data_IF_011507752451
#
_entry.id   IF_011507752451
#
_cell.length_a   1.000
_cell.length_b   1.000
_cell.length_c   1.000
_cell.angle_alpha   90.00
_cell.angle_beta   90.00
_cell.angle_gamma   90.00
#
_symmetry.space_group_name_H-M   'P 1'
#
loop_
_entity.id
_entity.type
_entity.pdbx_description
1 polymer ?
2 non-polymer ?
3 non-polymer ?
4 water ?
#
# COMPACT_ATOMS: atom_id res chain seq x y z
N UNK A 1 26.65 0.25 -9.08
CA UNK A 1 26.64 1.04 -7.85
C UNK A 1 26.58 0.16 -6.63
N UNK A 2 26.96 0.69 -5.48
CA UNK A 2 26.93 -0.12 -4.26
C UNK A 2 25.51 -0.38 -3.81
N UNK A 3 25.32 -1.55 -3.21
CA UNK A 3 24.08 -1.93 -2.55
C UNK A 3 24.31 -1.90 -1.05
N UNK A 4 23.31 -1.40 -0.31
CA UNK A 4 23.27 -1.63 1.13
C UNK A 4 21.84 -2.01 1.50
N UNK A 5 21.72 -2.82 2.54
CA UNK A 5 20.42 -3.13 3.14
C UNK A 5 20.57 -3.03 4.64
N UNK A 6 19.72 -2.21 5.26
CA UNK A 6 19.69 -2.02 6.71
C UNK A 6 18.37 -2.59 7.25
N UNK A 7 18.46 -3.51 8.19
CA UNK A 7 17.28 -4.15 8.76
C UNK A 7 17.08 -3.70 10.21
N UNK A 8 16.02 -2.92 10.44
CA UNK A 8 15.64 -2.43 11.75
C UNK A 8 14.58 -3.27 12.43
N UNK A 9 14.05 -4.29 11.78
CA UNK A 9 13.02 -5.14 12.36
C UNK A 9 13.67 -6.40 12.92
N UNK A 10 13.22 -6.81 14.11
CA UNK A 10 13.63 -8.09 14.64
C UNK A 10 13.27 -9.22 13.71
N UNK A 11 13.96 -10.36 13.89
CA UNK A 11 13.75 -11.50 13.00
C UNK A 11 12.29 -11.95 13.02
N UNK A 12 11.68 -11.99 14.19
CA UNK A 12 10.30 -12.43 14.36
C UNK A 12 9.30 -11.27 14.37
N UNK A 13 9.72 -10.06 13.96
CA UNK A 13 8.84 -8.90 14.09
C UNK A 13 7.55 -9.08 13.31
N UNK A 14 7.64 -9.70 12.13
CA UNK A 14 6.44 -10.00 11.37
C UNK A 14 5.48 -10.90 12.12
N UNK A 15 6.00 -11.95 12.77
CA UNK A 15 5.13 -12.87 13.48
C UNK A 15 4.55 -12.22 14.74
N UNK A 16 5.37 -11.50 15.51
CA UNK A 16 4.83 -10.77 16.66
C UNK A 16 3.70 -9.83 16.24
N UNK A 17 3.92 -9.09 15.16
CA UNK A 17 2.91 -8.15 14.70
C UNK A 17 1.62 -8.86 14.31
N UNK A 18 1.73 -9.97 13.59
CA UNK A 18 0.55 -10.75 13.22
C UNK A 18 -0.18 -11.26 14.45
N UNK A 19 0.55 -11.76 15.45
CA UNK A 19 -0.09 -12.18 16.69
C UNK A 19 -0.86 -11.03 17.32
N UNK A 20 -0.27 -9.83 17.33
CA UNK A 20 -0.91 -8.67 17.93
C UNK A 20 -2.16 -8.28 17.15
N UNK A 21 -2.05 -8.17 15.83
CA UNK A 21 -3.19 -7.72 15.04
C UNK A 21 -4.36 -8.70 15.13
N UNK A 22 -4.07 -10.00 15.25
CA UNK A 22 -5.15 -10.98 15.22
C UNK A 22 -5.77 -11.12 16.61
N UNK A 23 -4.94 -11.19 17.65
CA UNK A 23 -5.47 -11.20 19.02
C UNK A 23 -6.38 -10.01 19.26
N UNK A 24 -5.98 -8.84 18.76
CA UNK A 24 -6.76 -7.62 18.90
C UNK A 24 -7.94 -7.60 17.93
N UNK A 25 -7.68 -7.84 16.64
CA UNK A 25 -8.72 -7.68 15.64
C UNK A 25 -9.86 -8.67 15.77
N UNK A 26 -9.56 -9.92 16.13
CA UNK A 26 -10.64 -10.88 16.27
C UNK A 26 -11.48 -10.65 17.52
N UNK A 27 -11.16 -9.64 18.31
CA UNK A 27 -11.92 -9.33 19.52
C UNK A 27 -12.62 -7.99 19.43
N UNK A 28 -12.47 -7.27 18.32
CA UNK A 28 -13.20 -6.04 18.10
C UNK A 28 -14.62 -6.35 17.63
N UNK A 29 -15.48 -5.34 17.70
CA UNK A 29 -16.78 -5.36 17.03
C UNK A 29 -16.84 -4.15 16.11
N UNK A 30 -16.95 -4.34 14.79
CA UNK A 30 -16.87 -5.69 14.22
C UNK A 30 -15.43 -6.18 14.25
N UNK A 31 -15.24 -7.49 14.13
CA UNK A 31 -13.89 -8.02 13.92
C UNK A 31 -13.26 -7.35 12.70
N UNK A 32 -11.96 -7.06 12.80
CA UNK A 32 -11.27 -6.39 11.71
C UNK A 32 -9.81 -6.81 11.72
N UNK A 33 -9.26 -7.00 10.53
CA UNK A 33 -7.85 -7.31 10.35
C UNK A 33 -7.25 -6.30 9.38
N UNK A 34 -6.00 -5.88 9.60
CA UNK A 34 -5.36 -4.96 8.67
C UNK A 34 -5.05 -5.65 7.36
N UNK A 35 -5.08 -4.92 6.23
CA UNK A 35 -4.88 -5.57 4.92
C UNK A 35 -3.45 -5.95 4.60
N UNK A 36 -2.47 -5.53 5.40
CA UNK A 36 -1.08 -5.91 5.15
C UNK A 36 -0.89 -7.43 5.15
N UNK A 37 -1.76 -8.18 5.81
CA UNK A 37 -1.55 -9.62 5.93
C UNK A 37 -2.11 -10.40 4.74
N UNK A 38 -2.80 -9.76 3.80
CA UNK A 38 -3.17 -10.44 2.55
C UNK A 38 -1.95 -10.91 1.79
N UNK A 39 -0.82 -10.24 1.99
CA UNK A 39 0.30 -10.25 1.04
C UNK A 39 1.40 -11.23 1.41
N UNK A 40 1.06 -12.50 1.66
CA UNK A 40 2.08 -13.55 1.70
C UNK A 40 2.39 -13.94 0.26
N UNK A 41 2.93 -15.14 0.03
CA UNK A 41 3.34 -15.50 -1.33
C UNK A 41 2.12 -15.70 -2.23
N UNK A 42 1.24 -16.62 -1.86
CA UNK A 42 -0.04 -16.81 -2.56
C UNK A 42 -0.77 -15.47 -2.73
N UNK A 43 -0.85 -14.67 -1.67
CA UNK A 43 -1.62 -13.43 -1.75
C UNK A 43 -1.00 -12.41 -2.68
N UNK A 44 0.33 -12.31 -2.68
CA UNK A 44 1.01 -11.42 -3.61
C UNK A 44 0.79 -11.87 -5.06
N UNK A 45 0.74 -13.18 -5.29
CA UNK A 45 0.52 -13.67 -6.64
C UNK A 45 -0.91 -13.41 -7.08
N UNK A 46 -1.87 -13.54 -6.16
CA UNK A 46 -3.25 -13.18 -6.48
C UNK A 46 -3.40 -11.68 -6.73
N UNK A 47 -2.63 -10.85 -6.03
CA UNK A 47 -2.71 -9.42 -6.28
C UNK A 47 -2.21 -9.08 -7.68
N UNK A 48 -1.16 -9.76 -8.14
CA UNK A 48 -0.71 -9.57 -9.51
C UNK A 48 -1.83 -9.85 -10.50
N UNK A 49 -2.55 -10.96 -10.30
CA UNK A 49 -3.70 -11.26 -11.13
C UNK A 49 -4.73 -10.14 -11.08
N UNK A 50 -4.97 -9.58 -9.90
CA UNK A 50 -5.99 -8.55 -9.80
C UNK A 50 -5.61 -7.35 -10.68
N UNK A 51 -4.32 -6.96 -10.67
CA UNK A 51 -3.89 -5.77 -11.40
C UNK A 51 -4.08 -5.92 -12.90
N UNK A 52 -4.16 -7.15 -13.40
CA UNK A 52 -4.40 -7.38 -14.81
C UNK A 52 -5.85 -7.66 -15.15
N UNK A 53 -6.76 -7.57 -14.17
CA UNK A 53 -8.18 -7.75 -14.46
C UNK A 53 -8.73 -6.52 -15.16
N UNK A 54 -9.64 -6.69 -16.13
CA UNK A 54 -10.33 -5.50 -16.67
C UNK A 54 -11.08 -4.69 -15.63
N UNK A 55 -11.64 -5.33 -14.59
CA UNK A 55 -12.40 -4.59 -13.57
C UNK A 55 -11.52 -3.66 -12.76
N UNK A 56 -10.25 -4.00 -12.55
CA UNK A 56 -9.39 -3.30 -11.61
C UNK A 56 -8.56 -2.28 -12.40
N UNK A 57 -9.16 -1.10 -12.59
CA UNK A 57 -8.56 0.03 -13.30
C UNK A 57 -7.41 0.73 -12.55
N UNK A 58 -7.33 0.72 -11.20
CA UNK A 58 -6.32 1.60 -10.53
C UNK A 58 -4.88 1.41 -10.99
N UNK A 59 -4.42 0.17 -11.13
CA UNK A 59 -3.02 -0.05 -11.53
C UNK A 59 -2.74 0.53 -12.91
N UNK A 60 -3.58 0.21 -13.89
CA UNK A 60 -3.33 0.72 -15.24
C UNK A 60 -3.55 2.23 -15.32
N UNK A 61 -4.53 2.76 -14.59
CA UNK A 61 -4.76 4.19 -14.62
C UNK A 61 -3.55 4.95 -14.09
N UNK A 62 -2.98 4.48 -12.99
CA UNK A 62 -1.78 5.11 -12.44
C UNK A 62 -0.59 4.96 -13.38
N UNK A 63 -0.42 3.77 -13.98
CA UNK A 63 0.69 3.58 -14.92
C UNK A 63 0.54 4.45 -16.16
N UNK A 64 -0.70 4.61 -16.64
CA UNK A 64 -0.96 5.55 -17.74
C UNK A 64 -0.47 6.95 -17.42
N UNK A 65 -0.76 7.45 -16.21
CA UNK A 65 -0.30 8.79 -15.85
C UNK A 65 1.22 8.83 -15.78
N UNK A 66 1.82 7.82 -15.16
CA UNK A 66 3.27 7.84 -14.99
C UNK A 66 3.98 7.65 -16.30
N UNK A 67 3.41 6.86 -17.22
CA UNK A 67 3.96 6.75 -18.55
C UNK A 67 4.03 8.12 -19.22
N UNK A 68 3.02 8.95 -18.98
CA UNK A 68 2.94 10.24 -19.66
C UNK A 68 3.62 11.36 -18.88
N UNK A 69 3.69 11.26 -17.55
CA UNK A 69 4.05 12.40 -16.73
C UNK A 69 5.31 12.23 -15.91
N UNK A 70 5.99 11.08 -15.99
CA UNK A 70 7.17 10.86 -15.14
C UNK A 70 8.22 11.95 -15.33
N UNK A 71 8.42 12.40 -16.57
CA UNK A 71 9.40 13.46 -16.80
C UNK A 71 8.95 14.77 -16.18
N UNK A 72 7.65 15.06 -16.20
CA UNK A 72 7.16 16.22 -15.47
C UNK A 72 7.32 16.04 -13.96
N UNK A 73 7.18 14.81 -13.45
CA UNK A 73 7.50 14.58 -12.05
C UNK A 73 8.95 14.95 -11.79
N UNK A 74 9.85 14.44 -12.66
CA UNK A 74 11.28 14.59 -12.46
C UNK A 74 11.70 16.04 -12.52
N UNK A 75 11.11 16.82 -13.44
CA UNK A 75 11.51 18.22 -13.57
C UNK A 75 10.97 19.08 -12.43
N UNK A 76 9.80 18.74 -11.88
CA UNK A 76 9.31 19.52 -10.75
C UNK A 76 10.05 19.19 -9.45
N UNK A 77 10.30 17.90 -9.18
CA UNK A 77 10.93 17.56 -7.91
C UNK A 77 12.45 17.73 -7.92
N UNK A 78 13.10 17.53 -9.07
CA UNK A 78 14.56 17.68 -9.19
C UNK A 78 15.31 16.82 -8.15
N UNK A 79 14.78 15.64 -7.84
CA UNK A 79 15.38 14.78 -6.82
C UNK A 79 16.63 14.07 -7.32
N UNK A 80 17.59 13.89 -6.43
CA UNK A 80 18.68 12.96 -6.69
C UNK A 80 18.44 11.61 -6.03
N UNK A 81 17.44 11.51 -5.16
CA UNK A 81 17.17 10.30 -4.39
C UNK A 81 15.69 9.96 -4.49
N UNK A 82 15.40 8.76 -4.96
CA UNK A 82 14.04 8.24 -4.98
C UNK A 82 13.84 7.33 -3.77
N UNK A 83 12.88 7.71 -2.91
CA UNK A 83 12.50 6.88 -1.78
C UNK A 83 11.13 6.27 -2.07
N UNK A 84 11.08 4.95 -2.25
CA UNK A 84 9.83 4.23 -2.49
C UNK A 84 9.35 3.66 -1.16
N UNK A 85 8.19 4.13 -0.70
CA UNK A 85 7.52 3.49 0.42
C UNK A 85 6.81 2.26 -0.15
N UNK A 86 7.56 1.18 -0.25
CA UNK A 86 7.19 0.03 -1.05
C UNK A 86 8.41 -0.81 -1.41
N UNK A 87 8.14 -1.87 -2.17
CA UNK A 87 9.10 -2.94 -2.42
C UNK A 87 9.94 -2.73 -3.68
N UNK A 88 9.57 -1.80 -4.55
CA UNK A 88 10.39 -1.51 -5.72
C UNK A 88 10.37 -2.57 -6.80
N UNK A 89 9.33 -3.40 -6.86
CA UNK A 89 9.29 -4.48 -7.83
C UNK A 89 8.50 -4.14 -9.09
N UNK A 90 7.80 -3.01 -9.12
CA UNK A 90 6.84 -2.70 -10.17
C UNK A 90 7.48 -1.99 -11.36
N UNK A 91 6.69 -1.85 -12.43
CA UNK A 91 7.11 -1.09 -13.60
C UNK A 91 7.16 0.41 -13.30
N UNK A 92 6.24 0.89 -12.45
CA UNK A 92 6.20 2.31 -12.11
C UNK A 92 7.50 2.78 -11.45
N UNK A 93 8.09 1.94 -10.60
CA UNK A 93 9.38 2.25 -10.00
C UNK A 93 10.43 2.59 -11.05
N UNK A 94 10.50 1.77 -12.11
CA UNK A 94 11.47 2.00 -13.17
C UNK A 94 11.12 3.22 -14.01
N UNK A 95 9.82 3.51 -14.17
CA UNK A 95 9.43 4.71 -14.90
C UNK A 95 9.96 5.95 -14.22
N UNK A 96 9.89 5.99 -12.88
CA UNK A 96 10.37 7.15 -12.13
C UNK A 96 11.90 7.19 -12.11
N UNK A 97 12.53 6.03 -11.88
CA UNK A 97 13.98 5.93 -11.97
C UNK A 97 14.48 6.34 -13.35
N UNK A 98 13.83 5.84 -14.41
CA UNK A 98 14.19 6.26 -15.77
C UNK A 98 14.11 7.78 -15.95
N UNK A 99 13.09 8.40 -15.37
CA UNK A 99 12.93 9.85 -15.59
C UNK A 99 13.97 10.64 -14.81
N UNK A 100 14.26 10.25 -13.56
CA UNK A 100 15.34 10.92 -12.83
C UNK A 100 16.68 10.73 -13.52
N UNK A 101 16.90 9.56 -14.13
CA UNK A 101 18.17 9.31 -14.81
C UNK A 101 18.27 10.07 -16.13
N UNK A 102 17.19 10.08 -16.93
CA UNK A 102 17.13 10.95 -18.11
C UNK A 102 17.52 12.40 -17.77
N UNK A 103 17.00 12.92 -16.65
CA UNK A 103 17.40 14.23 -16.14
C UNK A 103 18.87 14.31 -15.79
N UNK A 104 19.46 13.18 -15.39
CA UNK A 104 20.83 13.17 -14.94
C UNK A 104 21.02 13.45 -13.47
N UNK A 105 19.95 13.58 -12.69
CA UNK A 105 20.09 13.86 -11.27
C UNK A 105 20.02 12.61 -10.41
N UNK A 106 19.67 11.46 -10.97
CA UNK A 106 19.50 10.24 -10.18
C UNK A 106 20.85 9.78 -9.62
N UNK A 107 20.92 9.66 -8.30
CA UNK A 107 22.10 9.12 -7.62
C UNK A 107 21.79 7.95 -6.71
N UNK A 108 20.58 7.85 -6.19
CA UNK A 108 20.34 6.91 -5.10
C UNK A 108 18.89 6.42 -5.13
N UNK A 109 18.70 5.14 -4.84
CA UNK A 109 17.38 4.52 -4.72
C UNK A 109 17.22 3.95 -3.32
N UNK A 110 16.15 4.33 -2.64
CA UNK A 110 15.87 3.89 -1.27
C UNK A 110 14.50 3.20 -1.23
N UNK A 111 14.43 1.90 -1.49
CA UNK A 111 13.19 1.16 -1.20
C UNK A 111 13.06 0.87 0.29
N UNK A 112 11.87 1.14 0.82
CA UNK A 112 11.56 1.06 2.24
C UNK A 112 10.33 0.17 2.39
N UNK A 113 10.50 -1.00 2.98
CA UNK A 113 9.40 -1.96 3.15
C UNK A 113 9.76 -2.91 4.28
N UNK A 114 8.82 -3.80 4.60
CA UNK A 114 8.94 -4.63 5.79
C UNK A 114 9.50 -6.02 5.50
N UNK A 115 9.79 -6.34 4.25
CA UNK A 115 10.22 -7.69 3.87
C UNK A 115 11.63 -7.60 3.30
N UNK A 116 12.62 -8.00 4.10
CA UNK A 116 14.00 -7.78 3.72
C UNK A 116 14.42 -8.66 2.54
N UNK A 117 13.81 -9.85 2.41
CA UNK A 117 14.14 -10.72 1.29
C UNK A 117 13.67 -10.14 -0.03
N UNK A 118 12.52 -9.46 -0.04
CA UNK A 118 12.07 -8.77 -1.24
C UNK A 118 12.96 -7.56 -1.53
N UNK A 119 13.34 -6.81 -0.49
CA UNK A 119 14.20 -5.66 -0.67
C UNK A 119 15.55 -6.07 -1.25
N UNK A 120 16.10 -7.19 -0.78
CA UNK A 120 17.36 -7.70 -1.30
C UNK A 120 17.25 -8.08 -2.77
N UNK A 121 16.17 -8.78 -3.16
CA UNK A 121 15.97 -9.06 -4.58
C UNK A 121 15.82 -7.77 -5.38
N UNK A 122 14.99 -6.84 -4.87
CA UNK A 122 14.86 -5.56 -5.55
C UNK A 122 16.20 -4.86 -5.70
N UNK A 123 17.04 -4.85 -4.66
CA UNK A 123 18.31 -4.14 -4.76
C UNK A 123 19.22 -4.78 -5.81
N UNK A 124 19.18 -6.11 -5.93
CA UNK A 124 20.00 -6.76 -6.95
C UNK A 124 19.50 -6.44 -8.35
N UNK A 125 18.18 -6.42 -8.55
CA UNK A 125 17.61 -6.05 -9.84
C UNK A 125 18.05 -4.65 -10.25
N UNK A 126 17.82 -3.65 -9.39
CA UNK A 126 18.14 -2.27 -9.72
C UNK A 126 19.64 -2.11 -9.94
N UNK A 127 20.47 -2.77 -9.11
CA UNK A 127 21.91 -2.72 -9.29
C UNK A 127 22.31 -3.23 -10.66
N UNK A 128 21.64 -4.27 -11.15
CA UNK A 128 21.97 -4.78 -12.48
C UNK A 128 21.46 -3.85 -13.59
N UNK A 129 20.31 -3.19 -13.38
CA UNK A 129 19.70 -2.36 -14.42
C UNK A 129 20.23 -0.93 -14.45
N UNK A 130 20.65 -0.35 -13.33
CA UNK A 130 21.02 1.07 -13.27
C UNK A 130 22.44 1.20 -12.73
N UNK A 131 23.40 1.33 -13.64
CA UNK A 131 24.78 1.50 -13.22
C UNK A 131 25.00 2.86 -12.57
N UNK A 132 25.98 2.93 -11.68
CA UNK A 132 26.21 4.20 -11.04
C UNK A 132 25.09 4.69 -10.12
N UNK A 133 24.10 3.85 -9.83
CA UNK A 133 23.09 4.16 -8.81
C UNK A 133 23.42 3.39 -7.55
N UNK A 134 23.47 4.10 -6.42
CA UNK A 134 23.58 3.48 -5.11
C UNK A 134 22.19 3.13 -4.60
N UNK A 135 22.01 1.89 -4.15
CA UNK A 135 20.75 1.43 -3.58
C UNK A 135 20.92 1.27 -2.07
N UNK A 136 20.09 1.96 -1.29
CA UNK A 136 20.14 1.89 0.18
C UNK A 136 18.77 1.40 0.63
N UNK A 137 18.60 0.09 0.64
CA UNK A 137 17.33 -0.48 1.05
C UNK A 137 17.20 -0.40 2.56
N UNK A 138 15.99 -0.10 3.01
CA UNK A 138 15.72 0.08 4.43
C UNK A 138 14.55 -0.80 4.80
N UNK A 139 14.80 -1.76 5.70
CA UNK A 139 13.77 -2.64 6.21
C UNK A 139 13.31 -2.09 7.56
N UNK A 140 12.09 -1.60 7.60
CA UNK A 140 11.54 -0.92 8.76
C UNK A 140 10.07 -0.71 8.54
N UNK A 141 9.37 -0.25 9.57
CA UNK A 141 7.95 0.01 9.39
C UNK A 141 7.65 1.50 9.54
N UNK A 142 6.47 1.89 9.06
CA UNK A 142 6.14 3.32 8.98
C UNK A 142 6.15 3.97 10.36
N UNK A 143 5.67 3.24 11.37
CA UNK A 143 5.42 3.84 12.68
C UNK A 143 6.69 4.09 13.50
N UNK A 144 7.85 3.62 13.05
CA UNK A 144 9.06 3.76 13.87
C UNK A 144 10.29 4.23 13.11
N UNK A 145 10.45 3.79 11.87
CA UNK A 145 11.76 3.80 11.23
C UNK A 145 11.86 4.75 10.05
N UNK A 146 10.86 5.60 9.82
CA UNK A 146 11.00 6.58 8.74
C UNK A 146 12.19 7.48 8.96
N UNK A 147 12.62 7.68 10.22
CA UNK A 147 13.82 8.45 10.51
C UNK A 147 15.10 7.80 9.99
N UNK A 148 15.09 6.49 9.74
CA UNK A 148 16.26 5.77 9.27
C UNK A 148 16.45 5.85 7.76
N UNK A 149 15.64 6.61 7.05
CA UNK A 149 15.84 6.81 5.62
C UNK A 149 17.00 7.78 5.43
N UNK A 150 17.95 7.47 4.54
CA UNK A 150 19.11 8.36 4.36
C UNK A 150 18.70 9.74 3.83
N UNK A 151 19.55 10.71 4.09
CA UNK A 151 19.22 12.10 3.77
C UNK A 151 19.32 12.38 2.28
N UNK A 152 20.34 11.82 1.61
CA UNK A 152 20.48 12.21 0.21
C UNK A 152 20.61 13.72 -0.01
N UNK A 153 20.57 14.11 -1.27
CA UNK A 153 20.60 15.52 -1.62
C UNK A 153 19.22 16.10 -1.56
N UNK A 154 18.37 15.72 -2.51
CA UNK A 154 16.98 16.13 -2.55
C UNK A 154 16.16 14.88 -2.84
N UNK A 155 15.15 14.62 -2.01
CA UNK A 155 14.47 13.32 -2.01
C UNK A 155 13.05 13.43 -2.56
N UNK A 156 12.72 12.55 -3.50
CA UNK A 156 11.35 12.30 -3.92
C UNK A 156 10.86 11.03 -3.20
N UNK A 157 9.89 11.20 -2.31
CA UNK A 157 9.24 10.09 -1.66
C UNK A 157 8.05 9.67 -2.52
N UNK A 158 7.84 8.37 -2.64
CA UNK A 158 6.85 7.84 -3.58
C UNK A 158 5.94 6.88 -2.84
N UNK A 159 4.63 7.12 -2.89
CA UNK A 159 3.66 6.24 -2.24
C UNK A 159 2.49 6.07 -3.20
N UNK A 160 2.55 5.02 -4.01
CA UNK A 160 1.67 4.82 -5.14
C UNK A 160 0.58 3.80 -4.83
N UNK A 161 -0.30 3.58 -5.81
CA UNK A 161 -1.30 2.53 -5.74
C UNK A 161 -2.53 2.86 -4.92
N UNK A 162 -2.70 4.09 -4.48
CA UNK A 162 -3.78 4.46 -3.56
C UNK A 162 -3.72 3.61 -2.29
N UNK A 163 -2.52 3.14 -1.95
CA UNK A 163 -2.32 2.46 -0.68
C UNK A 163 -2.63 3.37 0.51
N UNK A 164 -2.45 4.69 0.34
CA UNK A 164 -2.84 5.63 1.40
C UNK A 164 -4.30 5.45 1.77
N UNK A 165 -5.12 4.92 0.84
CA UNK A 165 -6.53 4.69 1.08
C UNK A 165 -6.82 3.60 2.10
N UNK A 166 -5.84 2.76 2.42
CA UNK A 166 -6.05 1.78 3.49
C UNK A 166 -6.12 2.42 4.86
N UNK A 167 -5.69 3.66 5.01
CA UNK A 167 -5.78 4.36 6.28
C UNK A 167 -7.03 5.21 6.29
N UNK A 168 -7.84 5.09 7.35
CA UNK A 168 -8.97 5.99 7.53
C UNK A 168 -8.47 7.35 7.99
N UNK A 169 -9.33 8.41 7.90
CA UNK A 169 -8.86 9.78 8.17
C UNK A 169 -7.94 9.99 9.36
N UNK A 170 -8.26 9.43 10.53
CA UNK A 170 -7.43 9.60 11.70
C UNK A 170 -6.00 9.08 11.53
N UNK A 171 -5.84 7.77 11.35
CA UNK A 171 -4.50 7.23 11.07
C UNK A 171 -3.85 7.85 9.83
N UNK A 172 -4.64 8.24 8.82
CA UNK A 172 -4.06 8.78 7.60
C UNK A 172 -3.43 10.15 7.85
N UNK A 173 -4.07 10.97 8.69
CA UNK A 173 -3.49 12.26 9.04
C UNK A 173 -2.24 12.10 9.90
N UNK A 174 -2.25 11.12 10.82
CA UNK A 174 -1.06 10.81 11.60
C UNK A 174 0.10 10.41 10.71
N UNK A 175 -0.17 9.57 9.71
CA UNK A 175 0.89 9.09 8.82
C UNK A 175 1.47 10.23 7.99
N UNK A 176 0.61 11.04 7.37
CA UNK A 176 1.09 12.14 6.54
C UNK A 176 1.88 13.15 7.36
N UNK A 177 1.42 13.41 8.59
CA UNK A 177 2.15 14.30 9.49
C UNK A 177 3.54 13.74 9.80
N UNK A 178 3.62 12.46 10.13
CA UNK A 178 4.92 11.87 10.44
C UNK A 178 5.82 11.85 9.23
N UNK A 179 5.26 11.55 8.05
CA UNK A 179 6.06 11.54 6.83
C UNK A 179 6.59 12.94 6.52
N UNK A 180 5.70 13.94 6.58
CA UNK A 180 6.15 15.32 6.42
C UNK A 180 7.20 15.67 7.46
N UNK A 181 7.09 15.07 8.65
CA UNK A 181 8.08 15.34 9.68
C UNK A 181 9.48 14.91 9.28
N UNK A 182 9.60 13.78 8.60
CA UNK A 182 10.94 13.32 8.26
C UNK A 182 11.45 13.97 6.99
N UNK A 183 10.55 14.47 6.13
CA UNK A 183 11.00 15.18 4.96
C UNK A 183 11.70 16.48 5.37
N UNK A 184 12.63 16.92 4.55
CA UNK A 184 13.38 18.16 4.72
C UNK A 184 12.95 19.16 3.65
N UNK A 185 13.12 20.46 3.90
CA UNK A 185 12.77 21.46 2.88
C UNK A 185 13.44 21.12 1.56
N UNK A 186 12.68 21.15 0.48
CA UNK A 186 13.17 20.70 -0.80
C UNK A 186 12.85 19.25 -1.16
N UNK A 187 12.42 18.44 -0.20
CA UNK A 187 11.94 17.12 -0.58
C UNK A 187 10.52 17.24 -1.16
N UNK A 188 10.08 16.19 -1.84
CA UNK A 188 8.70 16.14 -2.31
C UNK A 188 8.14 14.73 -2.19
N UNK A 189 6.82 14.66 -2.17
CA UNK A 189 6.07 13.43 -1.99
C UNK A 189 5.16 13.26 -3.20
N UNK A 190 5.30 12.14 -3.90
CA UNK A 190 4.42 11.77 -5.00
C UNK A 190 3.40 10.76 -4.45
N UNK A 191 2.13 11.14 -4.43
CA UNK A 191 1.09 10.35 -3.77
C UNK A 191 0.03 9.94 -4.79
N UNK A 192 -0.30 8.64 -4.80
CA UNK A 192 -1.34 8.13 -5.68
C UNK A 192 -2.63 7.91 -4.91
N UNK A 193 -3.73 8.48 -5.42
CA UNK A 193 -5.05 8.37 -4.82
C UNK A 193 -6.07 7.99 -5.87
N UNK A 194 -6.80 6.92 -5.62
CA UNK A 194 -7.95 6.59 -6.45
C UNK A 194 -9.09 7.57 -6.14
N UNK A 195 -9.85 7.92 -7.17
CA UNK A 195 -10.81 9.02 -7.12
C UNK A 195 -12.23 8.49 -6.99
N UNK A 196 -13.04 9.18 -6.20
CA UNK A 196 -14.47 8.93 -6.18
C UNK A 196 -15.02 8.91 -7.61
N UNK A 197 -15.89 7.96 -7.87
CA UNK A 197 -16.47 7.77 -9.20
C UNK A 197 -17.75 6.96 -9.03
N UNK A 198 -18.35 6.57 -10.17
CA UNK A 198 -19.56 5.75 -10.16
C UNK A 198 -19.39 4.54 -9.24
N UNK A 199 -20.33 4.39 -8.31
CA UNK A 199 -20.19 3.38 -7.27
C UNK A 199 -20.24 1.96 -7.82
N UNK A 200 -21.01 1.72 -8.89
CA UNK A 200 -21.03 0.39 -9.49
C UNK A 200 -19.66 0.02 -10.04
N UNK A 201 -18.97 0.97 -10.68
CA UNK A 201 -17.60 0.73 -11.11
C UNK A 201 -16.67 0.40 -9.94
N UNK A 202 -16.85 1.08 -8.80
CA UNK A 202 -15.98 0.82 -7.65
C UNK A 202 -16.21 -0.58 -7.08
N UNK A 203 -17.46 -1.01 -6.94
CA UNK A 203 -17.69 -2.35 -6.41
C UNK A 203 -17.10 -3.40 -7.35
N UNK A 204 -17.35 -3.24 -8.65
CA UNK A 204 -16.86 -4.18 -9.65
C UNK A 204 -15.36 -4.37 -9.55
N UNK A 205 -14.63 -3.26 -9.30
CA UNK A 205 -13.18 -3.34 -9.18
C UNK A 205 -12.75 -4.20 -8.01
N UNK A 206 -13.65 -4.44 -7.05
CA UNK A 206 -13.33 -5.21 -5.86
C UNK A 206 -14.15 -6.49 -5.75
N UNK A 207 -14.83 -6.89 -6.83
CA UNK A 207 -15.55 -8.17 -6.88
C UNK A 207 -15.71 -8.54 -8.35
N UNK A 208 -14.59 -8.93 -8.95
CA UNK A 208 -14.58 -9.37 -10.33
C UNK A 208 -15.41 -10.65 -10.49
N UNK A 209 -16.11 -10.80 -11.61
CA UNK A 209 -16.91 -12.02 -11.81
C UNK A 209 -16.09 -13.30 -11.75
N UNK A 210 -14.82 -13.26 -12.14
CA UNK A 210 -13.97 -14.44 -12.10
C UNK A 210 -13.59 -14.91 -10.71
N UNK A 211 -13.90 -14.14 -9.67
CA UNK A 211 -13.65 -14.58 -8.30
C UNK A 211 -12.24 -14.38 -7.79
N UNK A 212 -11.37 -13.70 -8.53
CA UNK A 212 -9.99 -13.53 -8.08
C UNK A 212 -9.94 -12.71 -6.79
N UNK A 213 -10.63 -11.57 -6.74
CA UNK A 213 -10.61 -10.76 -5.53
C UNK A 213 -11.14 -11.54 -4.33
N UNK A 214 -12.22 -12.30 -4.54
CA UNK A 214 -12.76 -13.14 -3.48
C UNK A 214 -11.70 -14.09 -2.92
N UNK A 215 -10.88 -14.69 -3.78
CA UNK A 215 -9.83 -15.58 -3.30
C UNK A 215 -8.76 -14.80 -2.56
N UNK A 216 -8.39 -13.63 -3.08
CA UNK A 216 -7.44 -12.76 -2.40
C UNK A 216 -7.92 -12.42 -0.99
N UNK A 217 -9.20 -12.08 -0.87
CA UNK A 217 -9.72 -11.66 0.43
C UNK A 217 -9.75 -12.84 1.41
N UNK A 218 -10.27 -13.98 0.97
CA UNK A 218 -10.32 -15.19 1.77
C UNK A 218 -8.94 -15.66 2.22
N UNK A 219 -7.88 -15.24 1.53
CA UNK A 219 -6.56 -15.73 1.83
C UNK A 219 -6.05 -15.30 3.19
N UNK A 220 -6.55 -14.18 3.73
CA UNK A 220 -6.07 -13.76 5.05
C UNK A 220 -6.44 -14.81 6.09
N UNK A 221 -7.60 -15.43 5.93
CA UNK A 221 -7.99 -16.52 6.82
C UNK A 221 -7.06 -17.72 6.66
N UNK A 222 -6.64 -17.98 5.42
CA UNK A 222 -5.67 -19.05 5.19
C UNK A 222 -4.35 -18.74 5.86
N UNK A 223 -3.93 -17.48 5.79
CA UNK A 223 -2.71 -17.03 6.43
C UNK A 223 -2.79 -17.23 7.94
N UNK A 224 -3.94 -16.89 8.54
CA UNK A 224 -4.10 -17.06 9.98
C UNK A 224 -4.15 -18.54 10.34
N UNK A 225 -4.97 -19.32 9.62
CA UNK A 225 -4.99 -20.77 9.81
C UNK A 225 -3.59 -21.34 9.84
N UNK A 226 -2.76 -20.95 8.86
CA UNK A 226 -1.44 -21.54 8.73
C UNK A 226 -0.46 -20.99 9.76
N UNK A 227 -0.32 -19.67 9.83
CA UNK A 227 0.67 -19.05 10.69
C UNK A 227 0.31 -19.13 12.17
N UNK A 228 -0.97 -19.28 12.53
CA UNK A 228 -1.36 -19.26 13.93
C UNK A 228 -2.19 -20.46 14.33
N UNK A 229 -2.15 -21.54 13.55
CA UNK A 229 -2.77 -22.81 13.91
C UNK A 229 -4.26 -22.62 14.22
N UNK A 230 -4.98 -22.09 13.25
CA UNK A 230 -6.41 -21.81 13.40
C UNK A 230 -7.23 -22.73 12.50
N UNK A 231 -8.55 -22.74 12.74
CA UNK A 231 -9.46 -23.62 12.04
C UNK A 231 -10.60 -22.85 11.37
N UNK A 232 -10.28 -21.73 10.71
CA UNK A 232 -11.26 -21.09 9.86
C UNK A 232 -11.73 -22.06 8.78
N UNK A 233 -13.03 -22.28 8.69
CA UNK A 233 -13.62 -22.93 7.52
C UNK A 233 -13.68 -21.89 6.41
N UNK A 234 -12.58 -21.77 5.65
CA UNK A 234 -12.41 -20.59 4.78
C UNK A 234 -13.58 -20.45 3.83
N UNK A 235 -14.02 -21.56 3.26
CA UNK A 235 -15.09 -21.46 2.29
C UNK A 235 -16.44 -21.17 2.93
N UNK A 236 -16.54 -21.24 4.26
CA UNK A 236 -17.76 -20.80 4.94
C UNK A 236 -17.84 -19.28 5.07
N UNK A 237 -16.82 -18.53 4.60
CA UNK A 237 -16.79 -17.08 4.68
C UNK A 237 -16.93 -16.47 3.27
N UNK A 238 -18.03 -15.77 3.03
CA UNK A 238 -18.36 -15.21 1.72
C UNK A 238 -17.66 -13.87 1.50
N UNK A 239 -17.14 -13.68 0.28
CA UNK A 239 -16.56 -12.39 -0.09
C UNK A 239 -17.66 -11.36 -0.26
N UNK A 240 -17.49 -10.19 0.35
CA UNK A 240 -18.45 -9.10 0.22
C UNK A 240 -17.68 -7.80 0.01
N UNK A 241 -17.93 -7.14 -1.11
CA UNK A 241 -17.38 -5.81 -1.35
C UNK A 241 -18.51 -4.81 -1.23
N UNK A 242 -18.31 -3.75 -0.47
CA UNK A 242 -19.34 -2.74 -0.27
C UNK A 242 -18.79 -1.37 -0.63
N UNK A 243 -19.66 -0.53 -1.19
CA UNK A 243 -19.42 0.91 -1.28
C UNK A 243 -20.09 1.59 -0.09
N UNK A 244 -19.31 2.34 0.68
CA UNK A 244 -19.80 3.16 1.79
C UNK A 244 -19.93 4.60 1.30
N UNK A 245 -21.17 5.01 0.99
CA UNK A 245 -21.40 6.32 0.38
C UNK A 245 -20.94 7.45 1.28
N UNK A 246 -21.29 7.39 2.57
CA UNK A 246 -21.03 8.51 3.45
C UNK A 246 -19.55 8.68 3.75
N UNK A 247 -18.81 7.58 3.81
CA UNK A 247 -17.37 7.66 4.03
C UNK A 247 -16.58 7.68 2.73
N UNK A 248 -17.23 7.45 1.59
CA UNK A 248 -16.60 7.40 0.28
C UNK A 248 -15.41 6.44 0.29
N UNK A 249 -15.70 5.18 0.61
CA UNK A 249 -14.67 4.16 0.63
C UNK A 249 -15.26 2.81 0.26
N UNK A 250 -14.46 2.03 -0.47
CA UNK A 250 -14.73 0.62 -0.62
C UNK A 250 -14.38 -0.08 0.68
N UNK A 251 -15.13 -1.13 0.99
CA UNK A 251 -14.82 -1.99 2.13
C UNK A 251 -14.87 -3.43 1.65
N UNK A 252 -13.88 -4.22 2.04
CA UNK A 252 -13.92 -5.67 1.84
C UNK A 252 -14.24 -6.33 3.18
N UNK A 253 -15.23 -7.22 3.15
CA UNK A 253 -15.69 -7.97 4.32
C UNK A 253 -15.69 -9.45 4.00
N UNK A 254 -15.56 -10.27 5.04
CA UNK A 254 -15.81 -11.70 4.98
C UNK A 254 -17.04 -12.00 5.85
N UNK A 255 -18.05 -12.62 5.24
CA UNK A 255 -19.36 -12.82 5.85
C UNK A 255 -19.52 -14.29 6.21
N UNK A 256 -19.70 -14.58 7.50
CA UNK A 256 -19.92 -15.93 7.99
C UNK A 256 -21.31 -16.43 7.58
N UNK A 257 -21.36 -17.54 6.85
CA UNK A 257 -22.63 -18.16 6.47
C UNK A 257 -22.97 -19.26 7.47
N UNK A 258 -23.97 -18.99 8.32
CA UNK A 258 -24.16 -19.77 9.52
C UNK A 258 -23.15 -19.41 10.61
N UNK A 259 -23.47 -19.85 11.82
CA UNK A 259 -22.61 -19.63 12.98
C UNK A 259 -21.29 -20.39 12.83
N UNK A 260 -20.19 -19.74 13.22
CA UNK A 260 -18.86 -20.32 13.18
C UNK A 260 -18.20 -20.13 14.55
N UNK A 261 -17.49 -21.16 15.00
CA UNK A 261 -16.59 -21.04 16.14
C UNK A 261 -15.18 -21.33 15.66
N UNK A 262 -14.26 -20.38 15.88
CA UNK A 262 -12.91 -20.43 15.37
C UNK A 262 -11.94 -20.41 16.54
N UNK A 263 -10.95 -21.29 16.50
CA UNK A 263 -9.96 -21.47 17.55
C UNK A 263 -8.60 -21.11 16.97
N UNK A 264 -7.99 -20.04 17.45
CA UNK A 264 -6.66 -19.64 17.01
C UNK A 264 -5.68 -20.22 18.01
N UNK A 265 -4.93 -21.24 17.58
CA UNK A 265 -4.19 -22.06 18.54
C UNK A 265 -3.00 -21.35 19.16
N UNK A 266 -2.26 -20.59 18.35
CA UNK A 266 -1.10 -19.86 18.86
C UNK A 266 -1.48 -18.83 19.92
N UNK A 267 -2.72 -18.34 19.89
CA UNK A 267 -3.16 -17.28 20.80
C UNK A 267 -4.00 -17.78 21.96
N UNK A 268 -4.22 -19.10 22.08
CA UNK A 268 -5.13 -19.66 23.06
C UNK A 268 -6.47 -18.93 23.04
N UNK A 269 -6.93 -18.58 21.85
CA UNK A 269 -8.09 -17.72 21.69
C UNK A 269 -9.19 -18.47 20.94
N UNK A 270 -10.43 -18.32 21.41
CA UNK A 270 -11.61 -18.81 20.71
C UNK A 270 -12.57 -17.65 20.54
N UNK A 271 -13.00 -17.39 19.30
CA UNK A 271 -13.96 -16.33 19.01
C UNK A 271 -15.17 -16.94 18.31
N UNK A 272 -16.29 -16.22 18.39
CA UNK A 272 -17.55 -16.66 17.83
C UNK A 272 -18.02 -15.73 16.72
N UNK A 273 -18.61 -16.31 15.67
CA UNK A 273 -19.24 -15.56 14.60
C UNK A 273 -20.74 -15.88 14.62
N UNK A 274 -21.57 -14.84 14.61
CA UNK A 274 -22.99 -15.04 14.37
C UNK A 274 -23.23 -15.36 12.89
N UNK A 275 -24.37 -15.99 12.62
CA UNK A 275 -24.82 -16.16 11.24
C UNK A 275 -25.01 -14.79 10.59
N UNK A 276 -24.33 -14.58 9.47
CA UNK A 276 -24.40 -13.30 8.79
C UNK A 276 -23.47 -12.24 9.34
N UNK A 277 -22.70 -12.55 10.38
CA UNK A 277 -21.73 -11.59 10.90
C UNK A 277 -20.62 -11.35 9.88
N UNK A 278 -20.30 -10.08 9.68
CA UNK A 278 -19.31 -9.69 8.69
C UNK A 278 -18.07 -9.17 9.40
N UNK A 279 -16.90 -9.56 8.90
CA UNK A 279 -15.62 -9.13 9.44
C UNK A 279 -14.91 -8.28 8.40
N UNK A 280 -14.38 -7.14 8.84
CA UNK A 280 -13.74 -6.18 7.95
C UNK A 280 -12.28 -6.55 7.70
N UNK A 281 -11.90 -6.68 6.43
CA UNK A 281 -10.53 -7.03 6.11
C UNK A 281 -9.77 -5.95 5.35
N UNK A 282 -10.44 -4.96 4.75
CA UNK A 282 -9.73 -3.87 4.11
C UNK A 282 -10.67 -2.69 3.93
N UNK A 283 -10.14 -1.51 4.21
CA UNK A 283 -10.76 -0.26 3.87
C UNK A 283 -9.95 0.34 2.73
N UNK A 284 -10.63 0.86 1.72
CA UNK A 284 -9.99 1.49 0.57
C UNK A 284 -10.66 2.84 0.31
N UNK A 285 -10.18 3.90 0.96
CA UNK A 285 -10.80 5.21 0.82
C UNK A 285 -10.59 5.77 -0.58
N UNK A 286 -11.64 6.38 -1.13
CA UNK A 286 -11.61 7.05 -2.43
C UNK A 286 -11.69 8.55 -2.25
N UNK A 287 -10.95 9.29 -3.08
CA UNK A 287 -10.67 10.69 -2.78
C UNK A 287 -11.30 11.62 -3.82
N UNK A 288 -11.36 12.89 -3.44
CA UNK A 288 -11.70 14.02 -4.28
C UNK A 288 -10.48 14.94 -4.40
N UNK A 289 -10.19 15.45 -5.62
CA UNK A 289 -8.99 16.27 -5.85
C UNK A 289 -8.68 17.27 -4.76
N UNK A 290 -9.65 18.12 -4.44
CA UNK A 290 -9.39 19.24 -3.54
C UNK A 290 -9.17 18.75 -2.12
N UNK A 291 -9.88 17.69 -1.71
CA UNK A 291 -9.66 17.15 -0.38
C UNK A 291 -8.26 16.56 -0.23
N UNK A 292 -7.66 16.02 -1.30
CA UNK A 292 -6.30 15.52 -1.15
C UNK A 292 -5.33 16.67 -0.92
N UNK A 293 -5.51 17.77 -1.67
CA UNK A 293 -4.68 18.94 -1.45
C UNK A 293 -4.79 19.49 -0.04
N UNK A 294 -6.01 19.47 0.52
CA UNK A 294 -6.20 19.98 1.87
C UNK A 294 -5.58 19.06 2.92
N UNK A 295 -5.68 17.73 2.72
CA UNK A 295 -5.06 16.80 3.67
C UNK A 295 -3.54 16.92 3.66
N UNK A 296 -2.96 17.13 2.48
CA UNK A 296 -1.53 17.38 2.39
C UNK A 296 -1.17 18.67 3.12
N UNK A 297 -1.97 19.73 2.93
CA UNK A 297 -1.69 21.00 3.60
C UNK A 297 -1.73 20.82 5.11
N UNK A 298 -2.77 20.14 5.62
CA UNK A 298 -2.90 19.91 7.07
C UNK A 298 -1.68 19.21 7.65
N UNK A 299 -0.98 18.39 6.85
CA UNK A 299 0.19 17.66 7.30
C UNK A 299 1.48 18.48 7.19
N UNK A 300 1.41 19.68 6.63
CA UNK A 300 2.58 20.51 6.45
C UNK A 300 3.22 20.47 5.07
N UNK A 301 2.58 19.84 4.10
CA UNK A 301 3.10 19.73 2.74
C UNK A 301 2.25 20.58 1.79
N UNK A 302 2.90 21.12 0.77
CA UNK A 302 2.25 22.02 -0.17
C UNK A 302 2.20 21.38 -1.55
N UNK A 303 0.99 21.07 -2.03
CA UNK A 303 0.87 20.40 -3.32
C UNK A 303 1.21 21.37 -4.44
N UNK A 304 2.05 20.94 -5.37
CA UNK A 304 2.49 21.80 -6.46
C UNK A 304 2.11 21.25 -7.83
N UNK A 305 1.75 19.97 -7.93
CA UNK A 305 1.25 19.36 -9.17
C UNK A 305 0.16 18.36 -8.83
N UNK A 306 -0.82 18.29 -9.73
CA UNK A 306 -1.87 17.30 -9.70
C UNK A 306 -2.09 16.82 -11.13
N UNK A 307 -2.19 15.50 -11.30
CA UNK A 307 -2.42 14.87 -12.60
C UNK A 307 -3.46 13.78 -12.46
N UNK A 308 -4.41 13.71 -13.40
CA UNK A 308 -5.26 12.55 -13.57
C UNK A 308 -4.97 11.85 -14.90
N UNK A 309 -5.49 10.64 -15.00
CA UNK A 309 -5.52 9.95 -16.27
C UNK A 309 -6.60 10.57 -17.17
N UNK A 310 -6.75 10.02 -18.38
CA UNK A 310 -7.63 10.62 -19.36
C UNK A 310 -9.09 10.57 -18.93
N UNK A 311 -9.47 9.57 -18.16
CA UNK A 311 -10.85 9.41 -17.75
C UNK A 311 -11.16 10.12 -16.44
N UNK A 312 -10.17 10.75 -15.83
CA UNK A 312 -10.37 11.25 -14.48
C UNK A 312 -10.61 10.17 -13.43
N UNK A 313 -10.14 8.94 -13.67
CA UNK A 313 -10.34 7.82 -12.74
C UNK A 313 -9.40 7.85 -11.54
N UNK A 314 -8.19 8.39 -11.68
CA UNK A 314 -7.11 8.20 -10.70
C UNK A 314 -6.27 9.47 -10.63
N UNK A 315 -5.80 9.83 -9.44
CA UNK A 315 -5.05 11.05 -9.25
C UNK A 315 -3.63 10.83 -8.74
N UNK A 316 -2.69 11.63 -9.26
CA UNK A 316 -1.34 11.73 -8.71
C UNK A 316 -1.07 13.15 -8.22
N UNK A 317 -0.64 13.27 -6.97
CA UNK A 317 -0.23 14.54 -6.37
C UNK A 317 1.27 14.59 -6.12
N UNK A 318 1.87 15.75 -6.42
CA UNK A 318 3.23 16.08 -6.03
C UNK A 318 3.18 17.21 -5.02
N UNK A 319 3.69 16.97 -3.82
CA UNK A 319 3.65 17.97 -2.75
C UNK A 319 5.03 18.15 -2.14
N UNK A 320 5.44 19.40 -1.95
CA UNK A 320 6.77 19.75 -1.50
C UNK A 320 6.74 20.15 -0.03
N UNK A 321 7.80 19.80 0.68
CA UNK A 321 8.05 20.31 2.04
C UNK A 321 8.72 21.67 1.96
#
# INVERSE_FOLDING_TARGET
GPVSVANHLGEDAGHLALRRDVYSGLQKTPKSLPPKWFYDTVGSELFDQITRLPEYYPTRAEAEILRARSAEVASACRADTLVELGSGTSEKTRMLLDALRHRGSLRRFVPFDVDASVLSATATAIQREYSGVEINAVCGDFEEHLTEIPRGGRRLFVFLGSTIGNLTPGPRAQFLTALAGVMRPGDSLLLGTDLVKDAARLVRAYDDPGGVTAQFNRNVLAVINRELEADFDVDAFQHVARWNSAEERIEMWLRADGRQRVRVGALDLTVDFDAGEEMLTEVSCKFRPQAVGAELAAAGLHRIRWWTDEAGDFGLSLAAK
#
